data_IF_639757147739
#
_entry.id   IF_639757147739
#
_cell.length_a   1.000
_cell.length_b   1.000
_cell.length_c   1.000
_cell.angle_alpha   90.00
_cell.angle_beta   90.00
_cell.angle_gamma   90.00
#
_symmetry.space_group_name_H-M   'P 1'
#
loop_
_entity.id
_entity.type
_entity.pdbx_description
1 polymer ?
#
# COMPACT_ATOMS: atom_id res chain seq x y z
N UNK A 1 -12.21 8.38 -16.28
CA UNK A 1 -13.28 7.58 -15.14
C UNK A 1 -12.25 7.61 -13.82
N UNK A 2 -12.42 7.85 -13.01
CA UNK A 2 -11.86 7.51 -11.47
C UNK A 2 -11.69 6.03 -11.84
N UNK A 3 -10.27 6.18 -11.10
CA UNK A 3 -9.82 4.67 -11.17
C UNK A 3 -10.41 4.83 -9.66
N UNK A 4 -10.49 3.67 -8.97
CA UNK A 4 -10.32 2.88 -7.51
C UNK A 4 -8.71 2.14 -7.33
N UNK A 5 -8.32 3.00 -6.65
CA UNK A 5 -7.06 2.20 -6.22
C UNK A 5 -7.36 1.39 -5.11
N UNK A 6 -6.22 0.19 -5.10
CA UNK A 6 -6.61 -0.94 -3.93
C UNK A 6 -5.54 -0.96 -2.96
N UNK A 7 -5.84 -0.85 -1.78
CA UNK A 7 -4.77 -0.78 -1.12
C UNK A 7 -4.34 -2.03 -0.69
N UNK A 8 -3.13 -1.94 -0.40
CA UNK A 8 -1.38 -3.02 -0.66
C UNK A 8 -2.03 -4.51 0.63
N UNK A 9 -2.37 -4.26 1.34
CA UNK A 9 -2.68 -5.55 1.97
C UNK A 9 -4.41 -6.39 1.59
N UNK A 10 -5.31 -5.36 0.59
CA UNK A 10 -6.59 -6.03 -0.43
C UNK A 10 -5.64 -6.86 -1.38
N UNK A 11 -4.27 -6.08 -1.95
CA UNK A 11 -3.61 -6.58 -3.10
C UNK A 11 -3.32 -7.84 -2.21
N UNK A 12 -2.59 -8.07 -1.17
CA UNK A 12 -1.95 -9.30 -0.28
C UNK A 12 -2.92 -10.40 -0.35
N UNK A 13 -4.56 -10.35 0.16
CA UNK A 13 -5.33 -11.30 0.34
C UNK A 13 -5.75 -11.51 -1.10
N UNK A 14 -6.06 -10.70 -2.19
CA UNK A 14 -5.99 -11.00 -3.55
C UNK A 14 -5.56 -11.96 -4.60
N UNK A 15 -3.99 -11.74 -4.37
CA UNK A 15 -3.01 -12.80 -4.27
C UNK A 15 -2.29 -13.55 -3.69
N UNK A 16 -3.31 -13.98 -2.66
CA UNK A 16 -2.42 -14.85 -1.53
C UNK A 16 -1.42 -15.08 -1.23
N UNK A 17 -0.83 -13.78 -1.28
CA UNK A 17 0.51 -14.40 -1.32
C UNK A 17 1.24 -12.70 -0.35
N UNK A 18 2.45 -12.58 -0.04
CA UNK A 18 3.07 -11.76 0.39
C UNK A 18 3.24 -10.77 -0.87
N UNK A 19 3.56 -9.56 -0.81
CA UNK A 19 3.68 -8.66 -1.83
C UNK A 19 4.57 -7.58 -1.53
N UNK A 20 5.14 -6.90 -2.14
CA UNK A 20 5.91 -5.98 -2.27
C UNK A 20 5.76 -4.45 -2.58
N UNK A 21 5.73 -3.43 -1.93
CA UNK A 21 5.51 -1.78 -2.86
C UNK A 21 6.17 -1.26 -2.14
N UNK A 22 6.22 -0.12 -2.75
CA UNK A 22 7.58 0.62 -2.55
C UNK A 22 6.46 2.43 -2.33
N UNK A 23 6.88 2.98 -1.47
CA UNK A 23 6.47 4.56 -0.78
C UNK A 23 7.09 5.82 -1.00
N UNK A 24 6.96 6.87 -1.56
CA UNK A 24 7.26 7.79 -1.94
C UNK A 24 7.34 9.15 -0.86
N UNK A 25 8.27 9.37 -0.48
CA UNK A 25 8.10 10.62 0.50
C UNK A 25 7.70 12.12 0.29
N UNK A 26 6.90 12.55 0.67
CA UNK A 26 6.36 13.87 -0.09
C UNK A 26 5.77 14.11 -1.42
N UNK A 27 5.52 12.66 -1.93
CA UNK A 27 4.32 12.87 -3.27
C UNK A 27 3.26 13.34 -2.97
N UNK A 28 2.86 14.40 -3.34
CA UNK A 28 1.67 14.67 -3.64
C UNK A 28 1.27 15.08 -5.26
N UNK A 29 0.30 14.90 -5.45
CA UNK A 29 0.16 14.59 -7.09
C UNK A 29 -0.30 16.20 -7.16
N UNK A 30 -0.66 17.26 -7.08
CA UNK A 30 -0.99 18.38 -7.00
C UNK A 30 0.40 19.66 -6.91
N UNK A 31 1.04 19.10 -5.31
CA UNK A 31 2.48 20.21 -5.29
C UNK A 31 3.87 19.12 -5.33
N UNK A 32 3.63 18.16 -5.74
CA UNK A 32 4.87 17.11 -5.59
C UNK A 32 6.16 18.30 -6.10
N UNK A 33 6.93 18.03 -4.94
CA UNK A 33 8.28 18.63 -4.75
C UNK A 33 8.71 18.10 -6.75
N UNK A 34 8.91 18.27 -7.72
CA UNK A 34 9.74 17.99 -8.28
C UNK A 34 10.44 16.96 -8.19
N UNK A 35 11.71 16.88 -7.37
CA UNK A 35 12.26 15.71 -7.09
C UNK A 35 11.02 14.39 -6.44
N UNK A 36 10.60 14.16 -5.72
CA UNK A 36 9.87 13.67 -5.69
C UNK A 36 9.25 12.83 -6.79
N UNK A 37 8.55 13.78 -7.61
CA UNK A 37 7.67 13.05 -8.85
C UNK A 37 8.94 12.54 -9.78
N UNK A 38 10.48 13.28 -9.88
CA UNK A 38 11.07 12.62 -10.33
C UNK A 38 11.77 11.44 -10.16
N UNK A 39 11.46 11.14 -8.92
CA UNK A 39 12.53 9.94 -7.72
C UNK A 39 11.17 8.57 -8.67
N UNK A 40 9.88 8.98 -8.88
CA UNK A 40 8.57 8.37 -8.76
C UNK A 40 8.40 7.56 -10.60
N UNK A 41 8.97 8.44 -11.36
CA UNK A 41 9.64 8.67 -12.54
C UNK A 41 10.20 7.64 -13.00
N UNK A 42 11.37 7.98 -12.56
CA UNK A 42 12.53 7.14 -12.67
C UNK A 42 12.20 5.50 -12.24
N UNK A 43 11.90 5.63 -11.15
CA UNK A 43 11.16 4.13 -10.73
C UNK A 43 10.70 3.30 -11.68
N UNK A 44 9.12 3.91 -12.34
CA UNK A 44 8.66 3.58 -12.86
C UNK A 44 9.01 3.19 -14.43
N UNK A 45 9.91 4.15 -15.03
CA UNK A 45 11.08 3.97 -16.62
C UNK A 45 12.10 2.46 -16.05
N UNK A 46 12.44 2.43 -14.95
CA UNK A 46 13.04 1.59 -14.66
C UNK A 46 12.90 0.06 -14.45
N UNK A 47 11.56 -0.35 -14.05
CA UNK A 47 10.46 -1.41 -14.18
C UNK A 47 10.15 -1.33 -15.34
N UNK A 48 9.67 -0.73 -15.94
CA UNK A 48 9.26 -0.82 -17.64
C UNK A 48 10.27 -1.17 -18.75
N UNK A 49 11.53 -0.63 -18.16
CA UNK A 49 13.27 -1.26 -18.93
C UNK A 49 12.76 -3.05 -18.96
N UNK A 50 12.86 -3.12 -17.46
CA UNK A 50 13.13 -4.30 -17.42
C UNK A 50 11.75 -5.81 -17.01
N UNK A 51 10.47 -5.09 -17.83
CA UNK A 51 9.63 -5.52 -18.47
C UNK A 51 8.93 -6.36 -17.06
N UNK A 52 8.83 -5.66 -15.90
CA UNK A 52 8.64 -5.71 -14.33
C UNK A 52 7.13 -5.42 -14.32
N UNK A 53 6.22 -5.98 -13.94
CA UNK A 53 4.36 -5.56 -13.83
C UNK A 53 4.43 -4.50 -12.77
N UNK A 54 3.59 -3.40 -12.47
CA UNK A 54 3.33 -2.74 -11.36
C UNK A 54 2.25 -1.86 -11.32
N UNK A 55 1.71 -1.54 -10.20
CA UNK A 55 -0.12 -1.09 -10.62
C UNK A 55 0.25 -0.06 -9.30
N UNK A 56 -0.07 1.17 -9.83
CA UNK A 56 -0.35 2.18 -8.49
C UNK A 56 -1.23 1.54 -7.67
N UNK A 57 -0.92 2.09 -6.22
CA UNK A 57 -1.96 1.55 -4.65
C UNK A 57 -2.30 2.28 -3.82
N UNK A 58 -3.00 2.32 -2.96
CA UNK A 58 -2.65 2.99 -1.88
C UNK A 58 -1.90 1.95 -0.91
N UNK A 59 -1.40 2.90 0.59
CA UNK A 59 -0.45 2.02 1.45
C UNK A 59 -1.62 1.45 2.27
N UNK A 60 -1.31 0.99 3.42
CA UNK A 60 -2.30 -0.02 4.32
C UNK A 60 -3.63 0.46 5.04
N UNK A 61 -5.06 0.06 4.36
CA UNK A 61 -5.75 0.81 5.08
C UNK A 61 -6.44 0.49 6.53
N UNK A 62 -6.62 1.84 6.77
CA UNK A 62 -7.04 2.60 8.18
C UNK A 62 -8.52 2.44 8.40
N UNK A 63 -9.00 2.15 9.00
CA UNK A 63 -10.09 2.16 9.32
C UNK A 63 -10.69 3.46 10.08
N UNK A 64 -11.70 4.33 9.18
CA UNK A 64 -12.24 5.55 9.13
C UNK A 64 -11.59 6.84 8.95
N UNK A 65 -10.46 6.35 8.08
CA UNK A 65 -9.79 7.37 7.33
C UNK A 65 -9.60 7.43 5.92
N UNK A 66 -9.97 8.50 5.49
CA UNK A 66 -9.42 8.87 3.86
C UNK A 66 -8.63 9.62 3.65
N UNK A 67 -7.50 8.57 3.15
CA UNK A 67 -6.32 9.10 2.68
C UNK A 67 -5.98 9.04 1.30
N UNK A 68 -5.52 10.88 0.93
CA UNK A 68 -5.31 10.88 -0.32
C UNK A 68 -4.24 9.94 -1.11
N UNK A 69 -4.16 9.69 -2.37
CA UNK A 69 -3.00 8.89 -3.10
C UNK A 69 -1.46 9.91 -3.27
N UNK A 70 -0.82 8.95 -2.28
CA UNK A 70 0.80 8.88 -2.19
C UNK A 70 1.87 8.48 -3.02
N UNK A 71 1.09 8.17 -4.19
CA UNK A 71 2.25 7.82 -5.09
C UNK A 71 2.44 6.09 -5.48
N UNK A 72 1.99 5.65 -4.01
CA UNK A 72 2.98 4.47 -3.51
C UNK A 72 2.77 3.56 -5.11
N UNK A 73 3.41 2.06 -4.86
CA UNK A 73 3.43 1.47 -6.40
C UNK A 73 3.45 0.04 -5.59
N UNK A 74 2.61 -0.86 -6.01
CA UNK A 74 2.37 -2.56 -6.02
C UNK A 74 3.80 -3.13 -7.10
N UNK A 75 4.51 -3.54 -6.88
CA UNK A 75 5.09 -4.48 -7.50
C UNK A 75 4.71 -5.73 -8.03
N UNK A 76 4.79 -6.12 -8.81
CA UNK A 76 3.84 -7.77 -9.22
C UNK A 76 4.95 -8.85 -9.22
N UNK A 77 5.65 -9.06 -8.41
CA UNK A 77 7.14 -9.94 -8.02
C UNK A 77 6.67 -10.56 -6.86
N UNK A 78 6.34 -11.87 -6.38
CA UNK A 78 6.42 -12.79 -5.10
C UNK A 78 7.95 -12.18 -4.13
N UNK A 79 7.79 -12.13 -3.04
CA UNK A 79 9.00 -12.12 -1.92
C UNK A 79 9.57 -13.09 -1.75
N UNK A 80 10.80 -13.96 -2.43
CA UNK A 80 11.16 -14.71 -2.14
C UNK A 80 12.45 -14.42 -2.20
N UNK A 81 13.34 -14.83 -1.58
CA UNK A 81 14.97 -14.46 -1.51
C UNK A 81 15.32 -15.07 -2.75
N UNK A 82 15.65 -16.51 -2.94
CA UNK A 82 15.84 -16.99 -4.21
C UNK A 82 15.36 -16.53 -5.95
N UNK A 83 13.93 -15.50 -5.58
CA UNK A 83 13.56 -15.20 -6.95
C UNK A 83 14.51 -14.08 -7.65
N UNK A 84 15.20 -13.90 -8.64
CA UNK A 84 16.15 -13.50 -9.43
C UNK A 84 15.70 -12.03 -9.58
N UNK A 85 13.99 -11.98 -9.53
CA UNK A 85 13.07 -10.45 -10.08
C UNK A 85 13.48 -9.71 -8.63
N UNK A 86 13.01 -10.58 -7.82
CA UNK A 86 13.14 -9.70 -6.66
C UNK A 86 14.29 -9.08 -5.99
N UNK A 87 15.29 -10.36 -6.13
CA UNK A 87 16.97 -9.95 -5.99
C UNK A 87 17.29 -8.77 -6.79
N UNK A 88 16.79 -8.45 -7.83
CA UNK A 88 17.09 -7.28 -8.97
C UNK A 88 16.40 -6.09 -8.38
N UNK A 89 15.10 -6.32 -8.14
CA UNK A 89 14.15 -4.87 -7.62
C UNK A 89 14.95 -4.68 -5.82
N UNK A 90 15.24 -5.60 -5.23
CA UNK A 90 15.88 -5.27 -3.92
C UNK A 90 17.16 -4.83 -4.25
N UNK A 91 17.99 -5.21 -5.16
CA UNK A 91 19.59 -4.48 -5.12
C UNK A 91 19.34 -2.93 -5.86
N UNK A 92 18.47 -2.90 -6.18
CA UNK A 92 18.04 -1.56 -6.82
C UNK A 92 17.73 -0.42 -6.48
N UNK A 93 16.85 -1.13 -4.92
CA UNK A 93 16.23 0.13 -4.09
C UNK A 93 17.30 -0.18 -2.68
N UNK A 94 18.29 -1.04 -2.70
CA UNK A 94 18.72 -1.60 -0.91
C UNK A 94 19.90 -1.98 -1.35
N UNK A 95 20.83 -1.47 -0.61
CA UNK A 95 22.12 -1.58 -0.24
C UNK A 95 22.60 -3.23 -0.16
N UNK A 96 24.28 -3.44 -0.03
CA UNK A 96 24.00 -5.21 0.90
C UNK A 96 24.10 -5.04 2.24
N UNK A 97 24.01 -3.81 3.06
CA UNK A 97 23.47 -3.46 4.05
C UNK A 97 22.13 -3.79 4.79
N UNK A 98 20.97 -3.54 3.52
CA UNK A 98 19.34 -3.72 3.53
C UNK A 98 18.85 -1.80 3.60
N UNK A 99 19.66 -0.93 3.53
CA UNK A 99 19.61 0.06 3.74
C UNK A 99 19.26 1.12 2.44
N UNK A 100 17.72 1.79 2.73
CA UNK A 100 17.39 2.37 1.31
C UNK A 100 18.77 3.30 0.37
N UNK A 101 18.86 2.95 -1.10
CA UNK A 101 19.41 3.70 -1.92
C UNK A 101 19.07 4.66 -2.55
N UNK A 102 18.07 4.93 -2.35
CA UNK A 102 17.53 6.15 -3.27
C UNK A 102 16.94 7.00 -1.10
N UNK A 103 17.13 8.16 -1.64
CA UNK A 103 16.55 8.77 -0.40
C UNK A 103 15.18 9.55 -0.52
N UNK A 104 14.08 8.94 0.24
CA UNK A 104 12.86 9.39 0.03
C UNK A 104 11.89 8.41 -0.69
N UNK A 105 12.63 7.18 -1.19
CA UNK A 105 12.08 5.73 -1.54
C UNK A 105 11.66 5.15 -0.26
N UNK A 106 11.10 4.60 -0.33
CA UNK A 106 10.57 3.54 0.96
C UNK A 106 10.75 1.78 0.09
N UNK A 107 11.08 1.02 0.22
CA UNK A 107 10.63 -0.29 -0.24
C UNK A 107 10.21 -1.31 1.31
N UNK A 108 9.33 -1.84 1.17
CA UNK A 108 8.08 -2.86 1.69
C UNK A 108 7.98 -4.14 1.62
N UNK A 109 8.42 -4.72 2.30
CA UNK A 109 6.70 -6.45 2.12
C UNK A 109 5.83 -6.17 2.72
N UNK A 110 4.75 -6.55 2.43
CA UNK A 110 3.60 -6.52 3.18
C UNK A 110 3.37 -8.09 3.40
N UNK A 111 3.52 -9.00 4.48
CA UNK A 111 3.05 -10.11 4.50
C UNK A 111 1.29 -10.80 4.16
N UNK A 112 1.34 -11.85 3.67
CA UNK A 112 -0.05 -11.92 3.81
C UNK A 112 -0.97 -12.13 5.12
N UNK A 113 0.09 -12.73 6.16
CA UNK A 113 -1.08 -12.96 7.52
C UNK A 113 -1.37 -11.76 8.13
N UNK A 114 -0.27 -10.62 8.23
CA UNK A 114 -0.18 -9.12 8.27
C UNK A 114 -1.84 -8.60 7.68
N UNK A 115 -1.37 -9.05 6.36
CA UNK A 115 -2.71 -8.15 5.69
C UNK A 115 -4.44 -9.25 5.96
N UNK A 116 -4.46 -10.34 6.22
CA UNK A 116 -5.50 -11.47 7.11
C UNK A 116 -5.49 -10.74 8.47
N UNK A 117 -4.81 -10.11 9.28
CA UNK A 117 -4.83 -9.39 10.40
C UNK A 117 -5.44 -8.05 10.47
N UNK A 118 -4.89 -7.34 9.22
CA UNK A 118 -5.81 -6.01 8.83
C UNK A 118 -7.24 -6.01 8.52
N UNK A 119 -7.56 -7.15 8.32
CA UNK A 119 -8.87 -7.52 7.63
C UNK A 119 -9.96 -7.44 8.59
N UNK A 120 -9.47 -8.59 9.23
CA UNK A 120 -10.20 -9.06 11.03
C UNK A 120 -10.25 -7.63 12.00
N UNK A 121 -9.43 -6.86 11.56
CA UNK A 121 -9.48 -5.60 12.88
C UNK A 121 -10.36 -5.13 12.07
N UNK A 122 -10.11 -4.90 10.75
CA UNK A 122 -11.30 -3.66 9.92
C UNK A 122 -13.13 -4.47 10.19
N UNK A 123 -13.39 -5.82 10.08
CA UNK A 123 -14.27 -6.60 10.33
C UNK A 123 -14.85 -6.05 11.92
N UNK A 124 -13.74 -6.13 12.86
CA UNK A 124 -14.19 -5.90 14.48
C UNK A 124 -14.31 -4.43 14.38
N UNK A 125 -14.02 -3.60 14.08
CA UNK A 125 -14.17 -2.15 13.89
C UNK A 125 -15.78 -1.89 13.38
N UNK A 126 -16.08 -2.40 12.18
CA UNK A 126 -17.12 -2.46 11.72
C UNK A 126 -18.47 -2.46 12.38
N UNK A 127 -18.13 -3.90 13.11
CA UNK A 127 -18.99 -4.68 14.27
C UNK A 127 -18.82 -3.54 15.14
N UNK A 128 -18.32 -3.39 15.53
CA UNK A 128 -18.28 -2.61 16.89
C UNK A 128 -19.71 -0.80 16.58
N UNK A 129 -19.57 -0.60 15.66
CA UNK A 129 -19.97 0.71 15.23
C UNK A 129 -21.03 0.50 15.27
N UNK A 130 -21.73 -0.46 14.28
CA UNK A 130 -23.02 -1.00 13.72
C UNK A 130 -23.69 -1.16 15.07
N UNK A 131 -23.22 -2.13 16.28
CA UNK A 131 -23.92 -1.93 17.48
C UNK A 131 -23.93 -0.83 17.86
N UNK A 132 -23.29 0.30 18.22
CA UNK A 132 -23.20 1.56 18.42
C UNK A 132 -24.56 2.13 18.18
N UNK A 133 -24.51 1.83 16.78
CA UNK A 133 -25.92 2.83 16.25
C UNK A 133 -27.65 1.83 16.33
N UNK A 134 -26.91 1.14 17.01
CA UNK A 134 -28.68 0.29 17.11
C UNK A 134 -29.24 0.44 18.63
N UNK A 135 -28.34 0.56 19.49
CA UNK A 135 -28.69 1.19 20.72
C UNK A 135 -28.98 2.93 21.15
N UNK A 136 -29.00 3.60 20.26
CA UNK A 136 -29.30 5.12 19.90
C UNK A 136 -31.09 5.15 19.60
N UNK A 137 -31.88 3.66 19.48
CA UNK A 137 -32.99 3.79 18.89
C UNK A 137 -33.81 2.93 20.08
N UNK A 138 -34.21 4.17 20.88
CA UNK A 138 -35.65 4.32 21.55
C UNK A 138 -35.72 4.21 22.66
N UNK A 139 -36.20 6.30 22.97
CA UNK A 139 -36.81 6.75 24.17
C UNK A 139 -37.40 8.10 23.64
N UNK A 140 -38.25 7.49 22.52
CA UNK A 140 -39.68 8.71 22.30
C UNK A 140 -40.70 8.37 23.43
N UNK A 141 -40.39 9.15 24.55
CA UNK A 141 -41.78 9.48 26.03
C UNK A 141 -41.84 10.53 25.42
N UNK A 142 -43.14 10.97 25.00
CA UNK A 142 -44.50 11.65 24.50
C UNK A 142 -45.00 11.59 25.59
N UNK A 143 -44.95 13.22 26.00
CA UNK A 143 -45.44 13.39 27.35
C UNK A 143 -46.43 14.93 26.67
#
# INVERSE_FOLDING_TARGET
MPQLLKHIDAIAREKDRDVLFVHFENYEHENADAESYHLRQNLVEWLKQRQINFAPCMGIEQPGVIESYSGDLYIDVPFDEANPIYQMVSEHLEDAEGEMRIPGVLFFVLSLETALEIEADREEFLNLNQAHDDDDGFSGRLN
#
